data_IF_526424753059
#
_entry.id   IF_526424753059
#
_cell.length_a   1.000
_cell.length_b   1.000
_cell.length_c   1.000
_cell.angle_alpha   90.00
_cell.angle_beta   90.00
_cell.angle_gamma   90.00
#
_symmetry.space_group_name_H-M   'P 1'
#
loop_
_entity.id
_entity.type
_entity.pdbx_description
1 polymer ?
#
# COMPACT_ATOMS: atom_id res chain seq x y z
N UNK A 1 15.45 -7.25 73.94
CA UNK A 1 16.49 -7.33 72.67
C UNK A 1 15.73 -7.85 71.29
N UNK A 2 14.75 -6.58 71.12
CA UNK A 2 14.23 -7.20 69.47
C UNK A 2 15.15 -6.38 68.64
N UNK A 3 15.35 -7.93 67.60
CA UNK A 3 16.46 -8.25 66.20
C UNK A 3 15.23 -7.66 65.40
N UNK A 4 15.34 -6.21 64.81
CA UNK A 4 15.00 -5.96 63.45
C UNK A 4 15.49 -6.64 61.86
N UNK A 5 14.72 -7.28 61.50
CA UNK A 5 15.25 -7.84 60.06
C UNK A 5 14.74 -7.33 58.91
N UNK A 6 16.18 -6.52 58.20
CA UNK A 6 15.92 -6.03 57.44
C UNK A 6 15.56 -6.66 56.28
N UNK A 7 14.78 -6.55 55.23
CA UNK A 7 14.55 -7.61 53.72
C UNK A 7 15.04 -6.94 52.74
N UNK A 8 15.90 -6.74 52.29
CA UNK A 8 16.50 -6.56 50.57
C UNK A 8 15.94 -6.98 49.71
N UNK A 9 15.04 -6.43 49.18
CA UNK A 9 13.98 -6.56 47.64
C UNK A 9 14.78 -6.31 46.73
N UNK A 10 15.68 -7.40 46.12
CA UNK A 10 16.59 -6.97 44.85
C UNK A 10 15.47 -6.98 43.59
N UNK A 11 15.13 -5.87 43.16
CA UNK A 11 14.46 -5.55 42.24
C UNK A 11 15.34 -6.25 40.44
N UNK A 12 15.04 -7.49 40.16
CA UNK A 12 16.02 -7.49 38.95
C UNK A 12 15.45 -7.48 38.00
N UNK A 13 15.84 -6.12 37.43
CA UNK A 13 15.72 -5.39 35.92
C UNK A 13 15.83 -6.12 34.95
N UNK A 14 14.63 -6.97 34.42
CA UNK A 14 15.09 -7.95 32.65
C UNK A 14 15.74 -6.59 31.96
N UNK A 15 16.65 -6.92 30.98
CA UNK A 15 16.86 -6.26 29.82
C UNK A 15 15.42 -6.49 28.57
N UNK A 16 14.91 -5.34 28.13
CA UNK A 16 13.70 -5.65 27.22
C UNK A 16 14.12 -6.01 26.20
N UNK A 17 14.91 -7.06 25.47
CA UNK A 17 15.11 -7.12 23.80
C UNK A 17 14.30 -6.90 23.08
N UNK A 18 15.03 -5.73 22.59
CA UNK A 18 14.13 -5.00 21.66
C UNK A 18 14.46 -6.05 20.33
N UNK A 19 13.30 -6.12 20.13
CA UNK A 19 13.30 -7.02 18.64
C UNK A 19 13.60 -6.17 17.73
N UNK A 20 14.75 -6.49 16.69
CA UNK A 20 15.79 -6.00 15.93
C UNK A 20 15.11 -5.95 14.85
N UNK A 21 14.28 -4.90 14.35
CA UNK A 21 13.19 -4.84 13.22
C UNK A 21 14.25 -5.50 11.51
N UNK A 22 13.43 -5.98 11.21
CA UNK A 22 14.39 -6.21 9.70
C UNK A 22 14.89 -5.51 8.65
N UNK A 23 16.48 -5.51 8.34
CA UNK A 23 17.16 -4.35 7.75
C UNK A 23 15.85 -4.48 6.15
N UNK A 24 15.63 -3.25 6.51
CA UNK A 24 15.18 -2.55 4.65
C UNK A 24 16.09 -2.46 3.84
N UNK A 25 15.39 -3.33 2.59
CA UNK A 25 16.06 -3.76 1.57
C UNK A 25 16.64 -2.75 0.69
N UNK A 26 18.18 -2.50 0.33
CA UNK A 26 18.31 -1.43 -0.55
C UNK A 26 17.28 -0.66 -1.86
N UNK A 27 17.60 0.44 -2.40
CA UNK A 27 16.55 1.05 -2.79
C UNK A 27 16.48 0.59 -4.05
N UNK A 28 17.38 0.02 -5.29
CA UNK A 28 17.62 -0.59 -6.15
C UNK A 28 16.57 -2.27 -6.15
N UNK A 29 16.89 -2.86 -5.03
CA UNK A 29 15.95 -3.97 -4.63
C UNK A 29 14.39 -3.35 -4.97
N UNK A 30 14.66 -2.77 -3.71
CA UNK A 30 13.06 -2.03 -3.44
C UNK A 30 11.99 -1.69 -4.93
N UNK A 31 13.04 -0.70 -5.74
CA UNK A 31 12.66 -0.28 -7.09
C UNK A 31 12.20 -1.72 -8.28
N UNK A 32 13.28 -2.52 -8.09
CA UNK A 32 13.08 -3.56 -9.25
C UNK A 32 11.83 -4.37 -8.86
N UNK A 33 11.32 -4.59 -7.33
CA UNK A 33 10.13 -5.02 -6.75
C UNK A 33 8.77 -4.47 -6.89
N UNK A 34 9.09 -3.28 -6.76
CA UNK A 34 7.69 -2.42 -6.83
C UNK A 34 7.11 -2.24 -7.84
N UNK A 35 8.04 -2.03 -9.33
CA UNK A 35 7.63 -1.80 -10.48
C UNK A 35 7.17 -3.30 -11.35
N UNK A 36 7.31 -4.26 -10.67
CA UNK A 36 6.23 -5.60 -10.98
C UNK A 36 4.99 -5.86 -11.63
N UNK A 37 4.06 -5.62 -10.98
CA UNK A 37 2.90 -5.30 -11.28
C UNK A 37 2.46 -4.73 -12.32
N UNK A 38 3.43 -3.73 -13.06
CA UNK A 38 3.34 -3.23 -14.61
C UNK A 38 3.40 -3.91 -15.13
N UNK A 39 2.68 -3.73 -16.64
CA UNK A 39 3.11 -3.88 -17.90
C UNK A 39 4.33 -3.79 -18.39
N UNK A 40 5.41 -4.45 -18.50
CA UNK A 40 7.02 -4.22 -18.67
C UNK A 40 6.99 -2.87 -19.31
N UNK A 41 6.22 -2.16 -20.46
CA UNK A 41 6.42 -0.98 -21.22
C UNK A 41 6.54 -0.10 -20.17
N UNK A 42 5.98 0.12 -19.07
CA UNK A 42 5.42 1.13 -18.03
C UNK A 42 6.57 0.97 -17.01
N UNK A 43 7.53 -0.23 -16.49
CA UNK A 43 8.30 -0.28 -15.83
C UNK A 43 9.43 0.42 -15.37
N UNK A 44 10.18 1.04 -16.48
CA UNK A 44 11.51 1.54 -16.95
C UNK A 44 11.84 3.10 -16.05
N UNK A 45 10.33 4.03 -16.60
CA UNK A 45 9.73 5.31 -16.42
C UNK A 45 8.62 5.81 -15.04
N UNK A 46 8.34 4.67 -14.76
CA UNK A 46 7.48 4.82 -14.02
C UNK A 46 8.46 5.59 -12.17
N UNK A 47 7.72 6.28 -11.81
CA UNK A 47 8.54 7.04 -10.29
C UNK A 47 7.99 5.73 -9.39
N UNK A 48 9.12 5.79 -8.74
CA UNK A 48 8.68 4.76 -7.01
C UNK A 48 8.63 5.58 -5.90
N UNK A 49 8.21 5.10 -5.21
CA UNK A 49 7.98 5.71 -3.76
C UNK A 49 8.48 4.18 -2.93
N UNK A 50 9.30 4.64 -1.72
CA UNK A 50 10.04 3.53 -1.34
C UNK A 50 10.95 4.09 -0.01
N UNK A 51 11.18 3.35 1.17
CA UNK A 51 11.83 3.70 2.52
C UNK A 51 12.83 3.60 2.48
N UNK A 52 13.24 5.05 2.80
CA UNK A 52 14.74 5.09 2.97
C UNK A 52 15.54 4.18 4.59
N UNK A 53 16.97 3.82 4.80
CA UNK A 53 17.14 2.87 5.96
C UNK A 53 16.34 3.49 7.46
N UNK A 54 15.99 4.56 7.77
CA UNK A 54 15.26 5.24 8.88
C UNK A 54 13.87 4.44 8.36
N UNK A 55 13.68 3.97 7.80
CA UNK A 55 11.90 3.57 7.26
C UNK A 55 10.95 4.78 7.13
N UNK A 56 11.59 5.91 6.19
CA UNK A 56 10.57 7.11 6.02
C UNK A 56 10.45 6.83 4.23
N UNK A 57 9.22 7.37 4.24
CA UNK A 57 8.90 7.14 2.77
C UNK A 57 9.54 8.52 1.34
N UNK A 58 10.27 7.91 1.10
CA UNK A 58 11.01 8.70 0.08
C UNK A 58 10.96 8.37 -1.60
N UNK A 59 11.23 9.22 -2.52
CA UNK A 59 11.56 8.65 -3.72
C UNK A 59 12.44 8.86 -3.96
N UNK A 60 12.25 7.03 -4.58
CA UNK A 60 13.58 6.46 -4.62
C UNK A 60 14.09 6.42 -6.18
N UNK A 61 12.82 6.59 -6.60
CA UNK A 61 13.35 7.13 -8.59
C UNK A 61 12.68 7.90 -8.99
N UNK A 62 12.65 9.32 -9.61
CA UNK A 62 11.79 10.13 -10.17
C UNK A 62 11.58 9.75 -11.80
N UNK A 63 10.72 9.35 -11.60
CA UNK A 63 10.55 8.74 -13.12
C UNK A 63 9.53 9.60 -13.75
N UNK A 64 9.78 9.83 -15.14
CA UNK A 64 9.30 11.02 -16.15
C UNK A 64 7.94 10.08 -16.72
N UNK A 65 7.46 8.37 -16.41
CA UNK A 65 5.83 7.60 -16.89
C UNK A 65 4.88 8.51 -16.26
N UNK A 66 3.82 7.56 -16.76
CA UNK A 66 2.37 7.87 -16.33
C UNK A 66 2.32 7.36 -14.72
N UNK A 67 2.78 6.61 -14.36
CA UNK A 67 2.75 5.69 -13.15
C UNK A 67 3.57 5.98 -11.91
N UNK A 68 3.27 6.00 -10.94
CA UNK A 68 3.60 6.24 -9.69
C UNK A 68 3.37 4.61 -9.23
N UNK A 69 4.43 3.81 -8.61
CA UNK A 69 4.21 2.19 -7.50
C UNK A 69 4.92 3.08 -6.47
N UNK A 70 4.63 2.17 -5.27
CA UNK A 70 4.86 2.12 -3.91
C UNK A 70 5.55 0.49 -3.82
N UNK A 71 7.04 0.94 -2.64
CA UNK A 71 7.67 0.22 -2.45
C UNK A 71 6.50 -1.22 -1.36
N UNK A 72 6.90 -2.54 -1.05
CA UNK A 72 6.19 -2.77 0.29
C UNK A 72 7.04 -1.97 1.51
N UNK A 73 5.36 -2.24 2.22
CA UNK A 73 6.17 -1.71 3.65
C UNK A 73 7.02 -2.37 4.32
N UNK A 74 7.95 -1.98 5.01
CA UNK A 74 8.54 -2.88 5.50
C UNK A 74 8.01 -3.22 7.36
N UNK A 75 7.08 -2.37 7.40
CA UNK A 75 6.11 -2.59 9.08
C UNK A 75 5.40 -3.86 8.83
N UNK A 76 5.09 -4.15 7.48
CA UNK A 76 4.15 -5.09 7.35
C UNK A 76 4.91 -6.53 7.18
N UNK A 77 5.78 -7.18 8.39
CA UNK A 77 6.69 -8.25 7.67
C UNK A 77 5.88 -9.63 8.00
N UNK A 78 4.80 -9.73 7.31
CA UNK A 78 3.90 -11.10 7.92
C UNK A 78 3.41 -10.98 6.34
N UNK A 79 3.36 -10.09 5.38
CA UNK A 79 2.58 -9.58 4.07
C UNK A 79 3.31 -8.78 3.12
N UNK A 80 3.35 -9.11 2.33
CA UNK A 80 3.85 -8.55 0.88
C UNK A 80 2.74 -7.72 0.11
N UNK A 81 3.00 -6.24 0.05
CA UNK A 81 2.08 -5.74 -1.23
C UNK A 81 2.77 -4.64 -1.98
N UNK A 82 2.86 -4.55 -3.08
CA UNK A 82 3.32 -3.57 -3.90
C UNK A 82 2.49 -2.91 -4.99
N UNK A 83 2.02 -2.06 -5.11
CA UNK A 83 0.82 -1.04 -5.89
C UNK A 83 1.37 -0.11 -6.80
N UNK A 84 1.40 -0.24 -7.96
CA UNK A 84 1.42 1.19 -9.06
C UNK A 84 -0.03 1.47 -9.67
N UNK A 85 -0.17 2.86 -9.59
CA UNK A 85 -1.38 3.70 -9.92
C UNK A 85 -0.97 4.93 -11.21
N UNK A 86 -1.89 5.27 -11.63
CA UNK A 86 -2.26 6.62 -12.73
C UNK A 86 -1.66 7.65 -11.53
N UNK A 87 -0.59 8.31 -12.11
CA UNK A 87 -0.13 9.65 -11.32
C UNK A 87 -1.64 11.02 -11.35
N UNK A 88 -2.62 10.63 -12.33
CA UNK A 88 -3.38 11.50 -11.89
C UNK A 88 -4.74 10.65 -10.65
N UNK A 89 -4.31 9.96 -9.66
CA UNK A 89 -4.46 9.46 -8.72
C UNK A 89 -3.35 10.49 -7.46
N UNK A 90 -2.49 10.70 -7.47
CA UNK A 90 -1.29 10.83 -6.64
C UNK A 90 -1.67 12.19 -5.79
N UNK A 91 -3.10 13.37 -5.95
CA UNK A 91 -3.82 13.55 -4.84
C UNK A 91 -4.48 13.14 -4.17
N UNK A 92 -5.39 11.96 -4.51
CA UNK A 92 -6.01 11.03 -3.79
C UNK A 92 -4.75 10.28 -2.86
N UNK A 93 -4.04 9.38 -3.38
CA UNK A 93 -3.32 8.81 -3.02
C UNK A 93 -2.03 8.97 -1.34
N UNK A 94 -1.77 10.43 -1.78
CA UNK A 94 -1.25 11.09 -1.12
C UNK A 94 -1.63 11.92 0.11
N UNK A 95 -2.93 12.01 -0.18
CA UNK A 95 -3.39 12.31 1.05
C UNK A 95 -3.74 11.24 1.99
N UNK A 96 -4.02 10.58 1.39
CA UNK A 96 -4.14 9.08 2.19
C UNK A 96 -2.92 8.46 3.25
N UNK A 97 -2.05 8.51 2.37
CA UNK A 97 -0.53 8.06 3.00
C UNK A 97 -0.28 9.60 4.05
N UNK A 98 -0.60 10.69 3.96
CA UNK A 98 -0.15 11.57 5.34
C UNK A 98 -1.25 11.65 6.06
N UNK A 99 -2.60 11.24 6.08
CA UNK A 99 -3.46 11.13 7.38
C UNK A 99 -3.02 10.06 8.12
N UNK A 100 -2.61 8.98 7.49
CA UNK A 100 -2.26 7.47 8.44
C UNK A 100 -0.56 7.80 8.48
N UNK A 101 0.05 8.62 8.22
CA UNK A 101 0.84 9.03 8.92
C UNK A 101 0.96 10.04 10.28
N UNK A 102 -0.31 10.58 9.87
CA UNK A 102 -0.58 11.11 11.32
C UNK A 102 -1.68 10.84 11.83
N UNK A 103 -2.05 9.55 12.05
CA UNK A 103 -2.29 8.78 13.24
C UNK A 103 -3.67 8.26 12.85
N UNK A 104 -4.53 8.54 11.75
CA UNK A 104 -6.23 8.63 10.85
C UNK A 104 -5.72 7.09 10.31
N UNK A 105 -6.87 6.07 10.70
CA UNK A 105 -6.89 5.16 10.50
C UNK A 105 -8.32 4.28 10.11
N UNK A 106 -8.16 3.45 9.46
CA UNK A 106 -9.73 2.96 9.30
C UNK A 106 -10.09 3.47 8.34
N UNK A 107 -11.78 3.57 8.10
CA UNK A 107 -12.59 4.26 7.34
C UNK A 107 -12.93 5.56 7.88
N UNK A 108 -12.16 6.25 8.68
CA UNK A 108 -11.67 7.89 9.06
C UNK A 108 -10.97 8.03 7.94
N UNK A 109 -10.01 7.90 7.40
CA UNK A 109 -9.37 8.51 6.21
C UNK A 109 -10.19 8.51 4.69
N UNK A 110 -10.86 7.36 4.50
CA UNK A 110 -11.71 7.52 3.65
C UNK A 110 -12.57 8.89 3.52
N UNK A 111 -13.38 9.06 5.06
CA UNK A 111 -14.31 9.75 5.36
C UNK A 111 -14.11 10.93 5.06
N UNK A 112 -12.57 11.11 5.39
CA UNK A 112 -11.55 12.76 5.53
C UNK A 112 -11.50 12.98 3.86
N UNK A 113 -10.54 12.02 3.03
CA UNK A 113 -11.16 12.56 1.71
C UNK A 113 -12.04 12.72 1.06
N UNK A 114 -13.04 11.78 1.35
CA UNK A 114 -14.39 12.15 0.36
C UNK A 114 -15.24 13.16 0.82
N UNK A 115 -14.69 13.59 2.07
CA UNK A 115 -15.26 15.04 2.47
C UNK A 115 -14.58 16.68 1.21
N UNK A 116 -13.19 16.09 1.47
CA UNK A 116 -12.44 16.31 0.35
C UNK A 116 -11.87 16.77 -0.99
N UNK A 117 -12.46 15.58 -2.02
CA UNK A 117 -13.04 15.80 -3.07
C UNK A 117 -14.02 16.47 -3.07
N UNK A 118 -15.55 15.96 -2.29
CA UNK A 118 -16.30 16.86 -2.16
C UNK A 118 -16.39 18.42 -2.38
N UNK A 119 -15.30 18.92 -1.92
CA UNK A 119 -15.35 19.77 -1.46
C UNK A 119 -14.45 20.74 -2.52
N UNK A 120 -13.85 19.82 -3.55
CA UNK A 120 -12.82 20.34 -4.60
C UNK A 120 -11.42 20.29 -4.09
N UNK A 121 -11.03 20.34 -3.44
CA UNK A 121 -9.55 20.20 -2.39
C UNK A 121 -8.84 19.04 -2.99
N UNK A 122 -9.50 17.96 -3.63
CA UNK A 122 -9.08 17.10 -4.02
C UNK A 122 -9.51 16.64 -5.45
N UNK A 123 -8.70 16.80 -6.68
CA UNK A 123 -9.77 16.04 -7.73
C UNK A 123 -9.54 14.99 -8.02
N UNK A 124 -10.49 14.13 -8.90
CA UNK A 124 -10.43 12.79 -9.17
C UNK A 124 -10.38 12.66 -10.66
N UNK A 125 -9.63 11.97 -11.18
CA UNK A 125 -9.68 11.42 -12.47
C UNK A 125 -10.82 11.12 -12.80
N UNK A 126 -11.31 11.21 -14.38
CA UNK A 126 -12.63 10.34 -14.79
C UNK A 126 -12.42 8.59 -14.58
N UNK A 127 -11.16 8.01 -15.31
CA UNK A 127 -10.37 7.01 -14.92
C UNK A 127 -9.06 6.75 -14.66
N UNK A 128 -8.71 6.04 -13.77
CA UNK A 128 -6.97 5.68 -14.00
C UNK A 128 -6.95 4.24 -13.31
N UNK A 129 -6.08 3.27 -14.13
CA UNK A 129 -5.64 2.15 -13.63
C UNK A 129 -4.55 2.23 -12.45
N UNK A 130 -4.95 1.34 -11.44
CA UNK A 130 -4.01 0.56 -10.52
C UNK A 130 -3.94 -0.88 -10.67
N UNK A 131 -1.97 -1.78 -10.39
CA UNK A 131 -2.29 -3.09 -10.31
C UNK A 131 -1.05 -2.60 -9.05
N UNK A 132 -1.64 -4.26 -8.84
CA UNK A 132 -1.35 -4.49 -7.77
C UNK A 132 -0.43 -6.01 -7.62
N UNK A 133 0.78 -6.56 -6.26
CA UNK A 133 0.77 -7.85 -6.33
C UNK A 133 0.85 -8.29 -5.07
N UNK A 134 0.21 -8.71 -4.25
CA UNK A 134 0.01 -9.29 -2.77
C UNK A 134 0.19 -10.83 -2.90
N UNK A 135 0.67 -10.95 -1.27
CA UNK A 135 0.71 -12.59 -0.74
C UNK A 135 1.51 -11.92 0.63
N UNK A 136 1.49 -13.50 1.21
CA UNK A 136 2.65 -13.80 2.21
C UNK A 136 4.20 -12.52 1.65
N UNK A 137 4.89 -12.80 2.84
CA UNK A 137 6.34 -11.95 2.77
C UNK A 137 7.04 -13.26 1.82
N UNK A 138 6.31 -14.63 1.74
CA UNK A 138 7.11 -15.71 1.24
C UNK A 138 7.67 -15.39 -0.34
N UNK A 139 6.36 -14.70 -0.62
CA UNK A 139 5.95 -14.96 -2.45
C UNK A 139 6.90 -14.17 -2.63
N UNK A 140 8.29 -13.35 -2.35
CA UNK A 140 9.23 -12.33 -2.91
C UNK A 140 10.09 -12.28 -2.72
N UNK A 141 11.58 -12.51 -3.44
CA UNK A 141 13.05 -12.50 -3.21
C UNK A 141 13.36 -11.20 -3.61
N UNK A 142 13.23 -10.18 -2.65
CA UNK A 142 14.08 -8.89 -3.08
C UNK A 142 15.11 -8.86 -3.86
N UNK A 143 15.94 -9.75 -3.72
CA UNK A 143 17.69 -9.60 -3.39
C UNK A 143 17.56 -10.07 -5.47
N UNK A 144 16.79 -11.10 -5.72
CA UNK A 144 16.29 -11.29 -6.95
C UNK A 144 15.70 -10.41 -7.77
N UNK A 145 14.46 -9.55 -7.67
CA UNK A 145 13.65 -9.01 -7.83
C UNK A 145 12.89 -9.42 -8.09
N UNK A 146 12.34 -10.71 -7.74
CA UNK A 146 11.07 -11.66 -7.98
C UNK A 146 10.37 -11.92 -7.59
N UNK A 147 8.89 -12.37 -7.90
CA UNK A 147 7.80 -13.22 -7.07
C UNK A 147 8.07 -14.11 -7.82
N UNK A 148 7.18 -15.22 -6.40
CA UNK A 148 6.72 -16.39 -6.98
C UNK A 148 5.29 -16.63 -7.54
N UNK A 149 5.04 -17.79 -8.62
CA UNK A 149 3.03 -17.85 -8.59
C UNK A 149 2.07 -18.00 -7.45
N UNK A 150 2.86 -17.79 -6.34
CA UNK A 150 1.92 -17.58 -5.21
C UNK A 150 1.50 -16.14 -5.27
N UNK A 151 2.34 -14.71 -5.95
CA UNK A 151 1.97 -13.85 -5.66
C UNK A 151 0.59 -13.35 -6.54
N UNK A 152 -0.55 -13.07 -6.13
CA UNK A 152 -1.98 -12.41 -6.26
C UNK A 152 -1.86 -11.44 -7.12
N UNK A 153 -1.98 -11.09 -8.45
CA UNK A 153 -2.46 -9.81 -8.80
C UNK A 153 -4.04 -9.81 -8.78
N UNK A 154 -3.48 -8.51 -8.56
CA UNK A 154 -5.17 -7.50 -8.79
C UNK A 154 -5.34 -6.14 -9.63
N UNK A 155 -5.70 -6.29 -10.30
CA UNK A 155 -6.45 -4.78 -11.55
C UNK A 155 -7.01 -4.06 -11.16
N UNK A 156 -7.21 -2.73 -11.32
CA UNK A 156 -8.40 -1.72 -10.66
C UNK A 156 -8.17 -0.54 -11.98
N UNK A 157 -9.31 -0.73 -11.91
CA UNK A 157 -9.94 0.70 -12.52
C UNK A 157 -10.64 1.38 -11.72
N UNK A 158 -10.23 2.48 -11.30
CA UNK A 158 -10.73 4.21 -10.53
C UNK A 158 -11.79 4.51 -11.39
N UNK A 159 -12.81 5.00 -11.16
CA UNK A 159 -14.11 5.01 -12.14
C UNK A 159 -15.11 5.95 -10.84
N UNK A 160 -14.29 6.99 -10.33
CA UNK A 160 -14.94 8.11 -9.14
C UNK A 160 -17.02 7.82 -9.95
N UNK A 161 -17.57 7.07 -8.61
CA UNK A 161 -18.97 7.57 -8.56
C UNK A 161 -19.69 6.57 -9.29
N UNK A 162 -18.85 5.86 -10.04
CA UNK A 162 -19.35 4.35 -10.69
C UNK A 162 -20.19 3.94 -9.81
N UNK A 163 -21.28 3.14 -9.83
CA UNK A 163 -22.12 2.13 -9.78
C UNK A 163 -23.13 1.22 -10.90
N UNK A 164 -23.61 0.00 -10.09
CA UNK A 164 -24.17 -1.15 -11.03
C UNK A 164 -25.17 -0.30 -11.68
N UNK A 165 -26.03 0.56 -11.90
CA UNK A 165 -27.18 1.27 -12.50
C UNK A 165 -26.17 2.23 -14.10
N UNK A 166 -24.58 2.48 -13.38
CA UNK A 166 -23.52 3.39 -14.82
C UNK A 166 -22.80 2.50 -14.82
N UNK A 167 -22.54 1.78 -14.85
CA UNK A 167 -21.48 0.94 -15.49
C UNK A 167 -21.87 -0.65 -15.81
N UNK A 168 -23.12 -0.80 -15.74
CA UNK A 168 -23.49 -2.62 -15.91
C UNK A 168 -22.64 -3.67 -15.28
N UNK A 169 -22.07 -3.41 -13.99
CA UNK A 169 -20.57 -4.29 -13.72
C UNK A 169 -21.43 -4.31 -11.82
N UNK A 170 -21.26 -5.80 -11.32
CA UNK A 170 -22.02 -5.39 -10.34
C UNK A 170 -21.30 -5.31 -9.33
N UNK A 171 -22.16 -4.56 -8.06
CA UNK A 171 -20.98 -4.47 -6.88
C UNK A 171 -20.66 -5.75 -5.97
N UNK A 172 -21.35 -6.67 -6.02
CA UNK A 172 -20.95 -7.62 -5.43
C UNK A 172 -19.85 -8.44 -5.99
N UNK A 173 -18.41 -9.50 -5.41
CA UNK A 173 -17.72 -10.17 -5.97
C UNK A 173 -18.65 -11.36 -6.89
N UNK A 174 -17.46 -11.64 -8.18
CA UNK A 174 -18.03 -12.45 -9.15
C UNK A 174 -17.00 -12.82 -9.48
N UNK A 175 -17.22 -14.67 -9.05
CA UNK A 175 -15.88 -15.81 -9.52
C UNK A 175 -15.30 -15.27 -11.13
N UNK A 176 -14.37 -14.73 -11.66
CA UNK A 176 -13.96 -14.60 -13.04
C UNK A 176 -14.28 -13.37 -13.79
N UNK A 177 -15.03 -12.50 -13.32
CA UNK A 177 -15.56 -11.75 -13.51
C UNK A 177 -15.44 -10.46 -12.92
N UNK A 178 -15.49 -9.31 -13.51
CA UNK A 178 -14.96 -7.50 -12.73
C UNK A 178 -16.10 -7.22 -11.59
N UNK A 179 -16.13 -6.79 -10.25
CA UNK A 179 -16.75 -5.94 -10.05
C UNK A 179 -16.80 -4.30 -9.48
N UNK A 180 -17.89 -3.72 -8.89
CA UNK A 180 -17.49 -2.26 -8.80
C UNK A 180 -17.20 -1.90 -6.87
N UNK A 181 -16.48 -2.11 -6.44
CA UNK A 181 -15.94 -1.38 -5.32
C UNK A 181 -16.30 -0.34 -4.96
N UNK A 182 -17.20 0.07 -3.57
CA UNK A 182 -17.23 1.50 -2.89
C UNK A 182 -18.17 2.20 -4.04
N UNK A 183 -19.30 1.29 -4.69
CA UNK A 183 -20.42 2.59 -5.33
C UNK A 183 -20.64 3.31 -5.02
N UNK A 184 -20.71 4.69 -5.94
CA UNK A 184 -21.32 5.73 -5.64
C UNK A 184 -20.43 6.56 -5.00
N UNK A 185 -19.12 6.25 -4.63
CA UNK A 185 -17.91 6.87 -3.63
C UNK A 185 -17.02 7.86 -4.50
N UNK A 186 -16.41 8.90 -4.23
CA UNK A 186 -15.21 9.24 -4.91
C UNK A 186 -14.40 7.97 -4.96
N UNK A 187 -13.78 7.19 -4.19
CA UNK A 187 -13.13 5.85 -4.31
C UNK A 187 -13.87 4.67 -5.10
N UNK A 188 -14.67 4.60 -6.31
CA UNK A 188 -15.32 4.10 -6.68
C UNK A 188 -14.43 3.19 -7.56
N UNK A 189 -14.45 1.92 -7.97
CA UNK A 189 -13.46 1.19 -9.25
C UNK A 189 -13.67 0.04 -9.43
N UNK A 190 -13.21 -0.50 -10.07
CA UNK A 190 -13.86 -2.01 -10.84
C UNK A 190 -12.88 -2.65 -10.51
N UNK A 191 -12.68 -3.59 -9.65
CA UNK A 191 -11.64 -5.21 -9.80
C UNK A 191 -11.57 -5.75 -10.30
N UNK A 192 -10.41 -6.31 -10.64
CA UNK A 192 -10.11 -7.48 -11.69
C UNK A 192 -9.32 -8.53 -11.17
N UNK A 193 -10.04 -10.17 -11.00
CA UNK A 193 -8.83 -10.91 -10.20
C UNK A 193 -8.66 -11.30 -11.53
N UNK A 194 -7.15 -11.44 -12.36
CA UNK A 194 -7.24 -12.23 -13.35
C UNK A 194 -6.88 -14.25 -12.92
N UNK A 195 -7.30 -14.70 -13.76
CA UNK A 195 -6.36 -16.04 -13.39
C UNK A 195 -5.12 -16.26 -13.78
N UNK A 196 -4.69 -16.49 -13.28
CA UNK A 196 -2.71 -16.92 -13.10
C UNK A 196 -2.93 -18.30 -13.75
#
# INVERSE_FOLDING_TARGET
MRRTLVLTVFTALAPALLAAQAPIPPADQQIAVAVLPLPAEFRADATVLGYSPEGKLVTLRDGKGAMTCLADDPKEEKAFHVACYHKSMEPFMARGRALRASGVTGDKVDSVRFKEVKAGKIRMPKQAALWSLSGDASVVDMAAGKVTPAARALYVVYMPYATPATSGIPAAPVRGAPWVMYPGTPKAHIMFVPSM
#
